data_IF_794595631992
#
_entry.id   IF_794595631992
#
_cell.length_a   1.000
_cell.length_b   1.000
_cell.length_c   1.000
_cell.angle_alpha   90.00
_cell.angle_beta   90.00
_cell.angle_gamma   90.00
#
_symmetry.space_group_name_H-M   'P 1'
#
loop_
_entity.id
_entity.type
_entity.pdbx_description
1 polymer ?
#
# COMPACT_ATOMS: atom_id res chain seq x y z
N UNK A 1 2.30 20.67 -1.95
CA UNK A 1 1.86 19.99 -3.02
C UNK A 1 1.73 18.01 -2.74
N UNK A 2 0.75 17.47 -3.46
CA UNK A 2 0.78 16.19 -3.61
C UNK A 2 1.92 15.20 -4.20
N UNK A 3 2.25 14.36 -2.97
CA UNK A 3 3.01 13.33 -3.81
C UNK A 3 3.41 12.78 -5.29
N UNK A 4 3.77 12.48 -6.08
CA UNK A 4 3.52 11.51 -7.26
C UNK A 4 4.02 10.25 -6.54
N UNK A 5 4.33 9.75 -5.89
CA UNK A 5 4.58 7.98 -4.64
C UNK A 5 4.40 8.16 -3.73
N UNK A 6 3.53 7.87 -2.94
CA UNK A 6 4.06 6.80 -1.67
C UNK A 6 3.92 5.35 -1.15
N UNK A 7 5.39 5.12 -0.73
CA UNK A 7 5.80 3.74 -0.84
C UNK A 7 5.46 3.71 1.07
N UNK A 8 4.65 2.83 1.11
CA UNK A 8 4.39 2.32 2.49
C UNK A 8 4.30 0.64 3.13
N UNK A 9 4.44 0.37 4.05
CA UNK A 9 5.01 -0.85 4.42
C UNK A 9 3.56 -1.60 5.05
N UNK A 10 2.89 -2.45 4.74
CA UNK A 10 1.95 -3.43 5.03
C UNK A 10 1.71 -4.16 6.10
N UNK A 11 0.88 -3.84 6.76
CA UNK A 11 0.67 -5.05 8.30
C UNK A 11 -0.79 -5.35 8.44
N UNK A 12 -0.63 -6.63 8.24
CA UNK A 12 -1.92 -7.19 8.88
C UNK A 12 -2.70 -7.13 10.15
N UNK A 13 -3.73 -6.60 9.88
CA UNK A 13 -4.85 -6.77 11.82
C UNK A 13 -4.88 -7.95 12.45
N UNK A 14 -3.80 -8.75 12.49
CA UNK A 14 -4.15 -9.75 13.13
C UNK A 14 -5.39 -9.80 14.59
N UNK A 15 -5.68 -8.76 15.35
CA UNK A 15 -6.53 -7.95 16.15
C UNK A 15 -7.08 -7.09 16.09
N UNK A 16 -7.68 -6.75 16.88
CA UNK A 16 -8.70 -5.04 16.76
C UNK A 16 -7.52 -3.72 16.81
N UNK A 17 -6.20 -3.73 16.45
CA UNK A 17 -5.30 -2.71 16.41
C UNK A 17 -5.45 -1.61 15.87
N UNK A 18 -6.67 -2.14 14.70
CA UNK A 18 -7.15 -0.73 13.83
C UNK A 18 -8.55 -0.82 14.38
N UNK A 19 -9.69 0.53 13.77
CA UNK A 19 -10.14 0.64 13.90
C UNK A 19 -12.20 -0.42 14.21
N UNK A 20 -11.41 -1.56 14.13
CA UNK A 20 -12.81 -2.55 14.06
C UNK A 20 -13.44 -2.67 13.00
N UNK A 21 -12.69 -1.51 11.48
CA UNK A 21 -13.25 -1.12 10.40
C UNK A 21 -12.27 -1.69 9.61
N UNK A 22 -11.15 -1.37 9.63
CA UNK A 22 -10.04 -1.68 8.63
C UNK A 22 -9.54 -3.16 9.07
N UNK A 23 -8.81 -3.64 8.31
CA UNK A 23 -7.94 -4.91 8.32
C UNK A 23 -6.67 -5.12 8.02
N UNK A 24 -6.15 -3.55 8.02
CA UNK A 24 -4.57 -3.39 7.39
C UNK A 24 -4.70 -1.82 8.09
N UNK A 25 -2.95 -1.71 7.95
CA UNK A 25 -2.57 -0.23 9.02
C UNK A 25 -2.47 0.89 7.43
N UNK A 26 -3.06 0.32 6.38
CA UNK A 26 -3.08 1.44 4.91
C UNK A 26 -4.46 2.15 4.62
N UNK A 27 -5.36 1.02 4.78
CA UNK A 27 -6.69 1.75 4.06
C UNK A 27 -7.21 2.85 4.41
N UNK A 28 -6.93 2.98 5.77
CA UNK A 28 -7.02 4.94 5.99
C UNK A 28 -6.47 5.39 4.94
N UNK A 29 -5.06 5.15 5.42
CA UNK A 29 -4.41 5.96 4.25
C UNK A 29 -5.10 6.28 2.85
N UNK A 30 -5.34 5.27 2.34
CA UNK A 30 -5.99 4.88 0.94
C UNK A 30 -7.55 5.59 0.78
N UNK A 31 -8.25 5.75 1.60
CA UNK A 31 -9.61 6.14 1.71
C UNK A 31 -9.05 7.98 1.85
N UNK A 32 -8.04 8.53 2.45
CA UNK A 32 -7.96 9.61 2.77
C UNK A 32 -6.95 10.25 1.29
N UNK A 33 -6.51 9.30 0.50
CA UNK A 33 -5.90 9.63 -0.65
C UNK A 33 -6.65 10.19 -1.82
N UNK A 34 -7.77 8.92 -1.72
CA UNK A 34 -9.40 9.30 -2.47
C UNK A 34 -9.57 10.85 -2.98
N UNK A 35 -9.76 11.55 -1.59
CA UNK A 35 -9.90 12.87 -1.43
C UNK A 35 -9.20 13.97 -1.36
N UNK A 36 -7.79 13.56 -1.09
CA UNK A 36 -6.58 14.69 -0.54
C UNK A 36 -5.62 14.83 -2.16
N UNK A 37 -5.46 13.37 -2.79
CA UNK A 37 -4.24 13.18 -3.40
C UNK A 37 -4.74 12.19 -4.55
N UNK A 38 -5.88 12.26 -5.54
CA UNK A 38 -6.35 10.69 -6.42
C UNK A 38 -5.67 10.56 -7.16
N UNK A 39 -4.38 11.47 -7.27
CA UNK A 39 -3.59 10.68 -8.46
C UNK A 39 -2.14 10.21 -7.96
N UNK A 40 -2.11 10.28 -6.52
CA UNK A 40 -0.98 9.73 -6.24
C UNK A 40 -0.92 8.29 -6.03
N UNK A 41 0.78 8.08 -6.75
CA UNK A 41 1.04 6.41 -6.85
C UNK A 41 1.31 5.83 -5.83
N UNK A 42 0.32 4.59 -5.26
CA UNK A 42 1.05 3.88 -4.13
C UNK A 42 1.81 2.55 -4.03
N UNK A 43 2.43 2.27 -3.38
CA UNK A 43 3.76 1.39 -3.56
C UNK A 43 3.74 0.84 -2.12
N UNK A 44 3.13 -0.03 -2.20
CA UNK A 44 3.09 -1.19 -1.34
C UNK A 44 4.40 -2.24 -0.96
N UNK A 45 5.00 -2.28 0.17
CA UNK A 45 6.41 -3.33 0.91
C UNK A 45 5.27 -4.01 1.61
N UNK A 46 5.13 -5.11 1.37
CA UNK A 46 4.67 -6.53 2.08
C UNK A 46 5.88 -7.48 2.31
N UNK A 47 6.15 -8.17 3.83
CA UNK A 47 6.54 -9.28 4.07
C UNK A 47 5.98 -10.25 3.60
N UNK A 48 6.61 -11.53 2.60
CA UNK A 48 6.28 -12.79 2.09
C UNK A 48 5.43 -13.39 2.96
N UNK A 49 5.17 -13.32 4.49
CA UNK A 49 3.77 -14.03 5.82
C UNK A 49 2.79 -13.27 5.26
N UNK A 50 2.80 -12.45 4.86
CA UNK A 50 1.86 -10.93 4.91
C UNK A 50 1.18 -11.15 3.67
N UNK A 51 1.82 -11.41 2.45
CA UNK A 51 1.38 -11.94 1.15
C UNK A 51 -0.11 -11.58 0.75
N UNK A 52 -0.30 -13.10 1.66
CA UNK A 52 -1.48 -13.77 1.61
C UNK A 52 -2.85 -12.77 1.93
N UNK A 53 -2.55 -11.78 2.69
CA UNK A 53 -3.48 -10.70 3.47
C UNK A 53 -3.67 -9.52 2.66
N UNK A 54 -3.10 -9.39 1.48
CA UNK A 54 -2.89 -8.11 0.80
C UNK A 54 -4.27 -7.53 0.42
N UNK A 55 -4.73 -8.60 -0.32
CA UNK A 55 -6.38 -8.47 -0.77
C UNK A 55 -7.34 -7.50 0.25
N UNK A 56 -7.18 -7.75 0.99
CA UNK A 56 -8.08 -6.87 1.78
C UNK A 56 -7.95 -5.09 1.62
N UNK A 57 -6.82 -4.63 0.63
CA UNK A 57 -6.96 -3.21 0.29
C UNK A 57 -8.12 -3.42 -0.50
N UNK A 58 -7.91 -4.23 -1.46
CA UNK A 58 -9.43 -4.32 -2.65
C UNK A 58 -10.75 -3.93 -2.18
N UNK A 59 -11.17 -3.66 -1.08
CA UNK A 59 -12.13 -3.08 0.20
C UNK A 59 -11.83 -1.55 -0.07
N UNK A 60 -11.07 -1.25 -0.55
CA UNK A 60 -11.05 0.84 -0.28
C UNK A 60 -10.98 1.00 -1.98
N UNK A 61 -11.84 1.97 -2.58
CA UNK A 61 -12.20 2.06 -3.82
C UNK A 61 -10.78 3.11 -4.77
N UNK A 62 -9.59 2.67 -4.18
CA UNK A 62 -8.21 2.91 -4.83
C UNK A 62 -6.76 2.07 -5.01
N UNK A 63 -6.93 2.76 -6.56
CA UNK A 63 -5.84 1.84 -6.76
C UNK A 63 -4.58 1.16 -6.35
N UNK A 64 -4.15 0.49 -5.54
CA UNK A 64 -2.63 0.21 -5.82
C UNK A 64 -1.65 -0.12 -6.77
N UNK A 65 -0.43 0.84 -7.01
CA UNK A 65 0.48 0.97 -8.12
C UNK A 65 1.43 -0.23 -8.20
N UNK A 66 1.85 -0.44 -7.31
CA UNK A 66 2.51 -1.72 -7.19
C UNK A 66 2.29 -2.50 -5.81
N UNK A 67 3.40 -3.63 -5.68
CA UNK A 67 3.81 -4.64 -4.34
C UNK A 67 4.62 -4.93 -4.55
N UNK A 68 5.58 -4.48 -3.04
CA UNK A 68 6.99 -5.34 -3.65
C UNK A 68 7.12 -6.09 -2.35
N UNK A 69 7.09 -7.48 -2.88
CA UNK A 69 7.47 -8.50 -1.61
C UNK A 69 8.92 -8.07 -1.11
N UNK A 70 9.21 -8.28 0.18
CA UNK A 70 10.31 -8.00 1.37
C UNK A 70 11.11 -9.57 1.11
N UNK A 71 12.24 -9.36 1.18
CA UNK A 71 13.19 -8.73 0.54
C UNK A 71 12.54 -8.23 -1.13
N UNK A 72 13.14 -6.97 -1.34
CA UNK A 72 13.33 -6.76 -2.54
C UNK A 72 14.61 -6.12 -3.43
N UNK A 73 14.47 -6.30 -4.65
CA UNK A 73 15.63 -5.87 -5.10
C UNK A 73 15.55 -3.93 -5.74
N UNK A 74 16.63 -3.55 -5.73
CA UNK A 74 17.23 -2.29 -6.67
C UNK A 74 16.37 -1.88 -7.51
N UNK A 75 16.44 -3.38 -8.74
CA UNK A 75 15.08 -3.25 -9.99
C UNK A 75 14.08 -3.14 -9.73
N UNK A 76 13.68 -4.20 -8.66
CA UNK A 76 12.31 -4.17 -8.82
C UNK A 76 11.53 -2.62 -8.25
N UNK A 77 12.40 -1.97 -7.12
CA UNK A 77 12.19 -0.55 -6.75
C UNK A 77 12.01 0.50 -8.60
N UNK A 78 13.02 0.03 -9.04
CA UNK A 78 12.84 1.13 -9.98
C UNK A 78 11.95 0.79 -10.89
N UNK A 79 11.69 -0.24 -11.59
CA UNK A 79 10.53 -0.92 -12.30
C UNK A 79 9.17 -0.43 -12.29
N UNK A 80 9.03 0.10 -10.52
CA UNK A 80 7.73 0.59 -10.16
C UNK A 80 7.78 2.35 -10.13
N UNK A 81 8.74 2.84 -9.79
CA UNK A 81 9.07 4.40 -9.76
C UNK A 81 8.93 5.11 -10.77
N UNK A 82 9.20 4.67 -12.27
CA UNK A 82 9.25 5.29 -13.25
C UNK A 82 10.92 5.60 -13.55
N UNK A 83 11.57 4.62 -12.83
CA UNK A 83 12.70 5.80 -12.70
C UNK A 83 13.75 4.87 -13.97
N UNK A 84 13.95 5.35 -15.72
CA UNK A 84 14.77 5.00 -16.33
C UNK A 84 16.42 5.18 -16.25
#
# INVERSE_FOLDING_TARGET
>A
QPADFIVVEFFYAYSTNYSGIYKSNIEGLLVSLIKYSPSTKVIVLVKKKEMQFINVLDAVDYPVHGVLQLPTSIAQMEDLLDIA
#
